data_IF_036302513794
#
_entry.id   IF_036302513794
#
_cell.length_a   1.000
_cell.length_b   1.000
_cell.length_c   1.000
_cell.angle_alpha   90.00
_cell.angle_beta   90.00
_cell.angle_gamma   90.00
#
_symmetry.space_group_name_H-M   'P 1'
#
loop_
_entity.id
_entity.type
_entity.pdbx_description
1 polymer ?
#
# COMPACT_ATOMS: atom_id res chain seq x y z
N UNK A 1 8.92 -4.28 9.99
CA UNK A 1 8.25 -4.09 8.47
C UNK A 1 7.03 -3.22 8.82
N UNK A 2 6.64 -2.60 7.36
CA UNK A 2 5.64 -1.27 7.83
C UNK A 2 4.68 -1.64 6.80
N UNK A 3 3.85 -2.06 7.53
CA UNK A 3 2.39 -1.96 6.63
C UNK A 3 1.50 -0.80 6.30
N UNK A 4 1.21 -0.85 5.20
CA UNK A 4 -0.08 0.03 5.22
C UNK A 4 -0.95 0.05 4.33
N UNK A 5 -1.98 0.43 5.12
CA UNK A 5 -3.90 0.04 5.63
C UNK A 5 -4.71 0.60 4.91
N UNK A 6 -5.46 1.29 4.10
CA UNK A 6 -6.11 1.97 3.70
C UNK A 6 -7.10 2.25 4.75
N UNK A 7 -7.37 2.57 5.97
CA UNK A 7 -8.64 2.62 6.81
C UNK A 7 -9.65 3.70 6.09
N UNK A 8 -10.74 3.24 6.10
CA UNK A 8 -11.94 3.99 5.93
C UNK A 8 -13.02 3.22 5.89
N UNK A 9 -14.66 3.86 5.24
CA UNK A 9 -15.08 2.68 5.25
C UNK A 9 -15.28 2.01 3.82
N UNK A 10 -14.69 0.59 4.21
CA UNK A 10 -14.89 -0.19 3.23
C UNK A 10 -16.22 -1.36 3.49
N UNK A 11 -16.84 -0.78 3.83
CA UNK A 11 -18.21 -1.82 4.06
C UNK A 11 -18.68 -2.81 3.27
N UNK A 12 -18.73 -1.38 2.41
CA UNK A 12 -19.38 -1.93 0.24
C UNK A 12 -18.58 -2.45 -0.22
N UNK A 13 -17.04 -2.00 -0.17
CA UNK A 13 -16.21 -2.91 -0.63
C UNK A 13 -16.12 -4.83 0.40
N UNK A 14 -16.06 -4.68 1.54
CA UNK A 14 -16.13 -6.18 1.67
C UNK A 14 -17.13 -6.65 1.66
N UNK A 15 -18.69 -6.26 1.70
CA UNK A 15 -19.44 -6.81 1.30
C UNK A 15 -19.80 -7.31 -0.45
N UNK A 16 -18.96 -6.45 -1.69
CA UNK A 16 -18.70 -6.56 -2.54
C UNK A 16 -18.28 -8.07 -2.80
N UNK A 17 -17.11 -8.11 -2.08
CA UNK A 17 -15.70 -9.30 -1.80
C UNK A 17 -16.53 -10.14 -1.37
N UNK A 18 -17.21 -10.35 -0.43
CA UNK A 18 -18.02 -11.68 -0.45
C UNK A 18 -19.14 -12.25 -1.26
N UNK A 19 -19.47 -10.80 -1.86
CA UNK A 19 -20.86 -11.44 -2.35
C UNK A 19 -19.90 -12.05 -4.42
N UNK A 20 -18.68 -11.74 -4.76
CA UNK A 20 -18.19 -11.58 -5.46
C UNK A 20 -16.80 -12.49 -5.23
N UNK A 21 -17.00 -13.22 -4.23
CA UNK A 21 -15.41 -14.28 -3.91
C UNK A 21 -15.58 -15.03 -5.16
N UNK A 22 -16.70 -15.41 -6.38
CA UNK A 22 -15.98 -16.44 -7.21
C UNK A 22 -15.80 -15.79 -8.64
N UNK A 23 -16.09 -14.49 -8.64
CA UNK A 23 -16.08 -13.81 -9.52
C UNK A 23 -14.67 -12.55 -9.44
N UNK A 24 -13.77 -12.03 -8.22
CA UNK A 24 -12.86 -11.17 -8.20
C UNK A 24 -11.17 -12.05 -8.06
N UNK A 25 -10.98 -12.11 -9.11
CA UNK A 25 -9.51 -12.95 -9.74
C UNK A 25 -8.61 -12.68 -8.64
N UNK A 26 -7.79 -13.54 -7.72
CA UNK A 26 -6.87 -13.10 -7.18
C UNK A 26 -5.68 -12.38 -8.15
N UNK A 27 -5.71 -12.95 -9.63
CA UNK A 27 -4.65 -12.37 -10.39
C UNK A 27 -5.18 -11.09 -10.63
N UNK A 28 -5.65 -10.18 -10.43
CA UNK A 28 -6.26 -8.82 -10.74
C UNK A 28 -5.37 -8.41 -9.71
N UNK A 29 -5.71 -8.56 -7.88
CA UNK A 29 -5.26 -8.10 -7.34
C UNK A 29 -3.75 -7.85 -7.49
N UNK A 30 -3.20 -9.12 -7.58
CA UNK A 30 -1.39 -9.08 -7.88
C UNK A 30 -1.15 -8.11 -8.80
N UNK A 31 -1.98 -7.72 -10.19
CA UNK A 31 -1.68 -6.87 -11.29
C UNK A 31 -1.62 -5.39 -10.13
N UNK A 32 -2.72 -5.36 -9.55
CA UNK A 32 -2.69 -3.69 -8.25
C UNK A 32 -1.64 -3.94 -7.70
N UNK A 33 -1.17 -4.83 -6.81
CA UNK A 33 0.07 -5.02 -6.00
C UNK A 33 1.46 -4.63 -6.89
N UNK A 34 1.92 -5.38 -7.80
CA UNK A 34 2.60 -4.63 -8.20
C UNK A 34 3.01 -3.56 -9.42
N UNK A 35 1.61 -2.70 -9.34
CA UNK A 35 1.39 -1.27 -10.07
C UNK A 35 1.80 -0.54 -8.69
N UNK A 36 1.29 -0.70 -7.16
CA UNK A 36 1.29 -0.05 -6.32
C UNK A 36 2.66 -0.28 -5.57
N UNK A 37 3.40 -1.26 -5.83
CA UNK A 37 4.85 -1.39 -5.25
C UNK A 37 5.45 -0.20 -6.56
N UNK A 38 5.58 -0.23 -7.41
CA UNK A 38 6.30 0.50 -8.90
C UNK A 38 6.01 1.93 -8.30
N UNK A 39 4.92 2.45 -8.31
CA UNK A 39 4.03 3.38 -7.73
C UNK A 39 5.10 4.51 -6.74
N UNK A 40 4.77 3.60 -5.75
CA UNK A 40 5.80 3.43 -4.13
C UNK A 40 7.25 3.90 -4.46
N UNK A 41 7.89 2.85 -5.27
CA UNK A 41 9.15 3.12 -5.54
C UNK A 41 9.37 4.36 -6.53
N UNK A 42 9.01 5.18 -7.06
CA UNK A 42 8.65 6.11 -8.18
C UNK A 42 8.54 7.01 -7.09
N UNK A 43 8.33 7.31 -6.09
CA UNK A 43 7.73 8.22 -5.23
C UNK A 43 8.45 8.92 -4.27
N UNK A 44 9.26 7.62 -4.05
CA UNK A 44 9.95 7.56 -2.78
C UNK A 44 11.35 8.29 -2.89
N UNK A 45 11.24 9.29 -1.28
CA UNK A 45 12.76 10.04 -2.11
C UNK A 45 13.91 9.17 -2.24
N UNK A 46 14.80 10.04 -3.35
CA UNK A 46 15.84 8.67 -3.54
C UNK A 46 17.14 9.57 -3.02
N UNK A 47 17.98 8.66 -2.36
CA UNK A 47 19.32 8.90 -1.84
C UNK A 47 20.33 7.60 -2.36
N UNK A 48 19.99 6.60 -1.81
CA UNK A 48 20.56 5.73 -2.27
C UNK A 48 20.11 4.74 -3.68
N UNK A 49 18.40 4.69 -3.23
CA UNK A 49 17.74 3.72 -4.70
C UNK A 49 17.28 2.71 -3.09
N UNK A 50 18.36 2.55 -2.16
CA UNK A 50 17.79 1.51 -1.16
C UNK A 50 16.43 1.16 -0.65
N UNK A 51 15.75 2.43 -0.29
CA UNK A 51 14.40 2.07 0.25
C UNK A 51 13.35 2.15 -0.86
N UNK A 52 13.59 2.74 -2.34
CA UNK A 52 12.93 2.68 -3.28
C UNK A 52 12.63 1.52 -3.91
N UNK A 53 13.82 0.60 -3.43
CA UNK A 53 13.90 -0.68 -4.26
C UNK A 53 13.64 -1.83 -2.92
N UNK A 54 13.17 -1.50 -1.93
CA UNK A 54 12.37 -2.66 -0.61
C UNK A 54 10.75 -2.18 -0.72
N UNK A 55 10.15 -2.10 -1.42
CA UNK A 55 8.53 -2.07 -1.67
C UNK A 55 8.09 -3.12 -2.06
N UNK A 56 7.47 -3.84 -1.12
CA UNK A 56 6.71 -4.98 -1.41
C UNK A 56 5.03 -4.90 -0.97
N UNK A 57 4.37 -5.82 -1.73
CA UNK A 57 3.08 -6.27 -1.44
C UNK A 57 2.68 -7.42 -0.78
N UNK A 58 1.70 -7.80 -0.40
CA UNK A 58 1.06 -9.20 0.29
C UNK A 58 -0.45 -9.31 0.12
N UNK A 59 -1.29 -10.12 -0.37
CA UNK A 59 -2.28 -10.35 -0.61
C UNK A 59 -2.75 -11.46 0.47
N UNK A 60 -3.84 -11.37 1.62
CA UNK A 60 -4.07 -11.92 2.39
C UNK A 60 -5.62 -12.31 2.08
N UNK A 61 -6.20 -13.63 1.80
CA UNK A 61 -7.60 -14.26 2.24
C UNK A 61 -7.93 -15.04 3.08
N UNK A 62 -8.82 -14.13 3.85
CA UNK A 62 -9.12 -15.23 4.91
C UNK A 62 -10.63 -14.96 4.68
N UNK A 63 -11.34 -16.24 5.59
CA UNK A 63 -12.71 -16.41 5.40
C UNK A 63 -13.60 -14.98 5.38
N UNK A 64 -14.49 -14.82 4.09
CA UNK A 64 -15.16 -13.50 4.85
C UNK A 64 -14.16 -12.21 3.86
N UNK A 65 -12.88 -12.25 3.80
CA UNK A 65 -11.96 -11.15 3.54
C UNK A 65 -11.20 -11.27 2.56
N UNK A 66 -10.90 -10.51 1.84
CA UNK A 66 -9.54 -10.06 1.44
C UNK A 66 -8.71 -8.75 1.01
N UNK A 67 -6.97 -9.06 1.56
CA UNK A 67 -6.53 -7.45 2.24
C UNK A 67 -5.34 -7.34 1.20
N UNK A 68 -4.93 -5.97 0.45
CA UNK A 68 -3.78 -5.86 -0.42
C UNK A 68 -3.01 -4.88 0.98
N UNK A 69 -1.99 -5.68 1.36
CA UNK A 69 -0.80 -4.11 2.03
C UNK A 69 0.56 -4.75 1.03
N UNK A 70 0.81 -2.75 1.83
CA UNK A 70 1.95 -2.51 1.03
C UNK A 70 3.44 -2.44 2.29
N UNK A 71 3.88 -2.89 2.23
CA UNK A 71 5.31 -2.58 3.24
C UNK A 71 7.01 -2.43 2.55
N UNK A 72 7.31 -1.97 3.08
CA UNK A 72 9.30 -1.76 3.37
C UNK A 72 9.77 -2.43 4.13
N UNK A 73 10.81 -2.90 3.39
CA UNK A 73 11.76 -3.87 3.93
C UNK A 73 13.14 -3.20 4.32
N UNK A 74 13.39 -2.11 4.42
CA UNK A 74 14.57 -1.01 4.68
C UNK A 74 14.61 -0.80 5.87
N UNK A 75 15.02 -1.50 6.84
CA UNK A 75 14.96 -1.23 8.27
C UNK A 75 16.25 -1.46 8.60
N UNK A 76 16.77 -0.24 9.18
CA UNK A 76 18.58 -0.12 9.73
C UNK A 76 18.18 0.66 10.79
N UNK A 77 19.12 -0.37 11.76
CA UNK A 77 19.56 0.02 13.46
C UNK A 77 18.16 0.36 14.06
N UNK A 78 16.65 -0.62 13.79
CA UNK A 78 15.33 -1.14 13.74
C UNK A 78 14.82 0.43 13.76
N UNK A 79 15.61 1.43 12.54
CA UNK A 79 14.65 2.35 12.14
C UNK A 79 14.39 2.20 10.62
N UNK A 80 13.00 1.78 10.50
CA UNK A 80 11.74 2.18 9.61
C UNK A 80 12.32 3.19 8.58
N UNK A 81 13.23 3.09 7.49
CA UNK A 81 13.44 4.15 6.47
C UNK A 81 12.44 5.16 5.92
N UNK A 82 11.69 4.16 5.03
CA UNK A 82 10.20 4.73 4.73
C UNK A 82 9.21 5.65 5.28
N UNK A 83 9.15 4.95 6.75
CA UNK A 83 8.13 6.23 7.49
C UNK A 83 9.03 7.48 8.29
N UNK A 84 10.63 7.46 8.20
CA UNK A 84 11.12 8.75 8.40
C UNK A 84 11.29 9.62 7.62
N UNK A 85 11.25 9.36 6.27
CA UNK A 85 11.32 9.80 5.44
C UNK A 85 9.97 10.49 4.67
N UNK A 86 8.40 9.60 5.10
CA UNK A 86 7.10 10.33 5.20
C UNK A 86 6.54 11.53 6.16
N UNK A 87 7.50 10.87 7.18
CA UNK A 87 6.77 11.39 8.61
C UNK A 87 8.13 12.92 9.24
N UNK A 88 9.23 12.21 8.97
CA UNK A 88 10.22 13.26 9.62
C UNK A 88 10.87 12.69 10.54
N UNK A 89 11.93 13.01 11.50
CA UNK A 89 12.64 12.75 12.51
C UNK A 89 13.33 13.38 12.99
N UNK A 90 14.10 13.67 14.38
CA UNK A 90 14.65 14.03 15.15
C UNK A 90 16.30 13.57 14.72
N UNK A 91 17.07 14.64 14.86
CA UNK A 91 18.84 14.44 14.17
C UNK A 91 19.45 14.24 15.93
N UNK A 92 20.78 13.62 15.84
CA UNK A 92 21.19 13.68 17.06
C UNK A 92 21.99 14.39 17.36
N UNK A 93 22.07 15.44 17.09
CA UNK A 93 22.03 17.07 17.53
C UNK A 93 21.16 17.66 17.69
N UNK A 94 19.97 17.29 18.14
CA UNK A 94 18.81 18.12 18.54
C UNK A 94 17.70 18.42 17.56
N UNK A 95 18.48 18.59 15.93
CA UNK A 95 17.39 19.34 15.33
C UNK A 95 16.21 18.09 14.61
N UNK A 96 15.80 18.52 13.15
CA UNK A 96 14.63 17.95 12.83
C UNK A 96 14.90 17.87 10.97
N UNK A 97 14.91 16.36 10.85
CA UNK A 97 14.58 16.42 9.25
C UNK A 97 12.96 16.32 8.83
N UNK A 98 12.11 17.41 7.85
CA UNK A 98 11.25 17.52 7.64
C UNK A 98 10.72 16.40 6.93
N UNK A 99 9.54 15.39 7.16
CA UNK A 99 8.99 14.67 6.32
C UNK A 99 8.19 15.18 5.25
N UNK A 100 8.23 14.06 4.27
CA UNK A 100 7.40 14.53 2.91
C UNK A 100 6.57 12.93 2.56
N UNK A 101 5.07 13.79 2.38
CA UNK A 101 4.06 12.62 2.51
C UNK A 101 4.15 12.30 0.38
N UNK A 102 4.79 11.80 0.72
CA UNK A 102 5.19 10.50 -0.82
C UNK A 102 4.48 9.28 -0.84
N UNK A 103 3.79 8.66 0.27
CA UNK A 103 3.24 7.28 0.37
C UNK A 103 1.73 7.18 -0.15
N UNK A 104 0.81 8.23 0.84
CA UNK A 104 -0.46 8.80 0.12
C UNK A 104 -0.82 9.10 -0.95
N UNK A 105 -0.43 9.87 -1.43
CA UNK A 105 -0.42 10.30 -2.91
C UNK A 105 -0.20 9.13 -3.73
N UNK A 106 0.79 8.90 -3.70
CA UNK A 106 1.06 7.67 -4.22
C UNK A 106 0.08 5.86 -4.50
N UNK A 107 -0.09 6.21 -3.70
CA UNK A 107 -1.07 4.81 -3.35
C UNK A 107 -2.48 4.80 -3.76
N UNK A 108 -3.02 6.34 -3.09
CA UNK A 108 -4.49 6.18 -3.08
C UNK A 108 -4.70 5.92 -4.69
N UNK A 109 -4.65 6.35 -5.24
CA UNK A 109 -5.17 5.84 -6.76
C UNK A 109 -5.15 4.48 -7.01
N UNK A 110 -4.26 3.59 -6.47
CA UNK A 110 -4.07 2.33 -6.54
C UNK A 110 -5.14 1.70 -5.66
N UNK A 111 -5.29 2.33 -4.59
CA UNK A 111 -6.79 1.71 -3.95
C UNK A 111 -8.19 2.08 -4.53
N UNK A 112 -8.64 3.30 -5.52
CA UNK A 112 -9.23 3.98 -5.91
C UNK A 112 -9.38 3.02 -7.48
N UNK A 113 -8.52 2.15 -7.64
CA UNK A 113 -9.14 1.41 -8.89
C UNK A 113 -9.21 0.24 -8.61
N UNK A 114 -8.54 -0.45 -7.32
CA UNK A 114 -9.13 -1.43 -6.69
C UNK A 114 -10.47 -1.65 -6.40
N UNK A 115 -11.36 -0.54 -6.14
CA UNK A 115 -12.77 -0.29 -5.35
C UNK A 115 -13.27 -0.38 -6.88
N UNK A 116 -13.21 0.48 -7.40
CA UNK A 116 -13.68 0.70 -8.95
C UNK A 116 -13.84 -0.32 -9.62
N UNK A 117 -12.77 -1.24 -9.82
CA UNK A 117 -12.50 -2.86 -10.62
C UNK A 117 -13.88 -3.90 -9.56
N UNK A 118 -13.94 -3.59 -8.39
CA UNK A 118 -14.70 -4.44 -7.42
C UNK A 118 -16.18 -4.26 -7.55
N UNK A 119 -16.89 -2.85 -7.81
CA UNK A 119 -17.92 -2.56 -8.14
C UNK A 119 -17.95 -2.74 -9.41
N UNK A 120 -17.10 -2.60 -10.35
CA UNK A 120 -17.80 -3.24 -11.62
C UNK A 120 -18.36 -4.79 -12.03
N UNK A 121 -17.13 -5.71 -11.37
CA UNK A 121 -17.41 -7.13 -11.39
C UNK A 121 -18.85 -7.49 -10.43
N UNK A 122 -18.97 -6.67 -8.91
CA UNK A 122 -20.02 -6.89 -8.75
C UNK A 122 -21.49 -6.19 -8.72
N UNK A 123 -21.15 -5.40 -10.01
CA UNK A 123 -22.34 -4.87 -10.82
C UNK A 123 -22.77 -5.87 -11.82
N UNK A 124 -21.99 -6.65 -12.64
CA UNK A 124 -22.21 -7.47 -13.74
C UNK A 124 -23.03 -8.57 -13.35
N UNK A 125 -22.99 -8.66 -11.70
CA UNK A 125 -24.02 -9.83 -11.49
C UNK A 125 -25.24 -9.77 -11.09
#
# INVERSE_FOLDING_TARGET
MITFRQKGDFSKLTQFLERAKESVRLGDLDKYGREGVATLASATPVDTGRTANSWHYKIEQKQGSVSISFYNTNIQNGVPIAVILQYGHATRNGGWVQGRDYINPAIQPIFDKIADAAWKEVTKL
#
